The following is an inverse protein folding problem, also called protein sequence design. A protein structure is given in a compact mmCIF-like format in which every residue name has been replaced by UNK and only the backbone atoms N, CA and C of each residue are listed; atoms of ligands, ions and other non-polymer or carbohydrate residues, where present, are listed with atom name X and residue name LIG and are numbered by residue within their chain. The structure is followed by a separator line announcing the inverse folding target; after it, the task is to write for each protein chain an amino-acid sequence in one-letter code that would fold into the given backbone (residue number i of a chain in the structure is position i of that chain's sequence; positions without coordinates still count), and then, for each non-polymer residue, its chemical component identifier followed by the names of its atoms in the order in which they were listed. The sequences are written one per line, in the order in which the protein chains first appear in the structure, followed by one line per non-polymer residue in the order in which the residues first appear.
data_IF_712554325432
#
_entry.id   IF_712554325432
#
_cell.length_a   1.000
_cell.length_b   1.000
_cell.length_c   1.000
_cell.angle_alpha   90.00
_cell.angle_beta   90.00
_cell.angle_gamma   90.00
#
_symmetry.space_group_name_H-M   'P 1'
#
loop_
_entity.id
_entity.type
_entity.pdbx_description
1 polymer ?
#
# COMPACT_ATOMS: atom_id res chain seq x y z
N UNK A 1 85.49 1.67 51.94
CA UNK A 1 84.09 2.52 51.72
C UNK A 1 83.04 1.93 51.16
N UNK A 2 82.39 1.53 52.55
CA UNK A 2 81.01 0.42 52.08
C UNK A 2 79.89 1.46 51.66
N UNK A 3 79.80 1.76 49.95
CA UNK A 3 78.49 2.32 49.81
C UNK A 3 77.15 1.02 50.25
N UNK A 4 76.42 1.28 51.23
CA UNK A 4 75.33 0.59 52.01
C UNK A 4 74.26 1.03 50.45
N UNK A 5 73.48 -0.07 49.52
CA UNK A 5 72.65 -0.29 48.63
C UNK A 5 71.36 -0.12 49.96
N UNK A 6 71.24 0.60 50.25
CA UNK A 6 69.40 0.89 50.35
C UNK A 6 68.23 1.09 49.60
N UNK A 7 68.49 1.14 48.26
CA UNK A 7 67.20 1.53 47.23
C UNK A 7 66.77 0.50 46.44
N UNK A 8 66.89 -0.70 46.90
CA UNK A 8 66.26 -1.73 46.14
C UNK A 8 65.02 -2.33 46.30
N UNK A 9 64.66 -2.04 47.55
CA UNK A 9 63.51 -2.67 47.38
C UNK A 9 62.01 -1.16 46.66
N UNK A 10 62.40 -0.21 46.97
CA UNK A 10 62.04 0.80 46.50
C UNK A 10 61.41 0.95 44.86
N UNK A 11 62.81 1.00 44.13
CA UNK A 11 62.39 0.29 42.56
C UNK A 11 61.90 -0.41 42.33
N UNK A 12 61.77 -1.78 42.97
CA UNK A 12 61.26 -2.99 42.25
C UNK A 12 59.80 -3.28 42.56
N UNK A 13 59.07 -2.17 43.27
CA UNK A 13 57.82 -1.81 43.86
C UNK A 13 57.20 -0.51 42.87
N UNK A 14 57.91 0.36 42.24
CA UNK A 14 57.83 1.23 41.25
C UNK A 14 57.43 0.61 39.87
N UNK A 15 58.61 -0.23 39.56
CA UNK A 15 58.64 -1.09 38.77
C UNK A 15 57.18 -2.13 38.34
N UNK A 16 56.47 -2.73 39.30
CA UNK A 16 55.48 -3.59 39.55
C UNK A 16 54.22 -2.47 39.47
N UNK A 17 54.34 -1.01 40.28
CA UNK A 17 53.24 -0.42 39.74
C UNK A 17 52.83 0.03 38.00
N UNK A 18 54.20 0.54 37.58
CA UNK A 18 54.26 0.71 36.33
C UNK A 18 53.90 -0.37 35.33
N UNK A 19 54.13 -1.41 35.63
CA UNK A 19 53.90 -2.66 34.89
C UNK A 19 52.53 -2.96 34.77
N UNK A 20 51.49 -2.98 35.80
CA UNK A 20 50.40 -3.32 36.42
C UNK A 20 49.55 -1.72 35.89
N UNK A 21 50.07 -0.64 35.47
CA UNK A 21 49.51 0.48 34.71
C UNK A 21 49.51 0.14 33.25
N UNK A 22 50.23 -0.79 32.71
CA UNK A 22 50.61 -0.74 31.32
C UNK A 22 49.40 -1.97 30.69
N UNK A 23 49.70 -3.47 31.86
CA UNK A 23 49.10 -3.85 31.77
C UNK A 23 47.38 -3.71 32.06
N UNK A 24 46.69 -2.89 32.91
CA UNK A 24 45.33 -2.39 32.93
C UNK A 24 44.98 -1.46 31.50
N UNK A 25 46.19 -0.78 30.68
CA UNK A 25 45.59 -0.29 29.72
C UNK A 25 45.75 -1.26 28.26
N UNK A 26 46.54 -2.27 28.32
CA UNK A 26 46.47 -2.78 26.94
C UNK A 26 45.47 -4.13 27.41
N UNK A 27 44.77 -4.17 28.30
CA UNK A 27 43.52 -4.94 28.79
C UNK A 27 42.15 -4.13 28.63
N UNK A 28 42.26 -2.67 28.75
CA UNK A 28 40.80 -1.83 28.48
C UNK A 28 41.10 -2.14 26.94
N UNK A 29 42.15 -1.79 26.14
CA UNK A 29 42.00 -1.69 24.98
C UNK A 29 41.75 -2.83 24.27
N UNK A 30 42.01 -4.28 24.64
CA UNK A 30 41.69 -5.13 23.90
C UNK A 30 40.15 -5.59 24.11
N UNK A 31 39.83 -5.34 25.31
CA UNK A 31 38.06 -5.10 25.50
C UNK A 31 37.25 -4.25 24.62
N UNK A 32 38.00 -2.96 24.31
CA UNK A 32 37.47 -2.47 23.30
C UNK A 32 37.50 -2.72 22.16
N UNK A 33 38.99 -2.95 21.72
CA UNK A 33 38.68 -4.33 20.17
C UNK A 33 37.62 -5.27 20.14
N UNK A 34 37.50 -5.65 20.90
CA UNK A 34 36.07 -7.12 20.93
C UNK A 34 34.68 -6.34 20.70
N UNK A 35 34.34 -5.45 21.41
CA UNK A 35 33.03 -5.13 21.02
C UNK A 35 33.47 -4.07 19.68
N UNK A 36 34.13 -3.60 19.33
CA UNK A 36 34.22 -3.50 17.87
C UNK A 36 34.15 -4.16 16.92
N UNK A 37 34.68 -5.43 17.61
CA UNK A 37 34.65 -6.49 16.27
C UNK A 37 33.30 -6.94 16.53
N UNK A 38 32.30 -7.20 17.10
CA UNK A 38 31.48 -7.90 17.85
C UNK A 38 30.12 -6.99 16.97
N UNK A 39 30.25 -5.50 17.31
CA UNK A 39 29.42 -4.19 16.41
C UNK A 39 29.42 -4.06 15.33
N UNK A 40 30.65 -4.58 14.47
CA UNK A 40 31.34 -5.04 13.05
C UNK A 40 30.09 -5.91 12.62
N UNK A 41 30.37 -7.11 13.33
CA UNK A 41 29.19 -8.83 12.90
C UNK A 41 27.67 -8.27 12.92
N UNK A 42 27.22 -7.52 13.96
CA UNK A 42 26.23 -6.99 14.15
C UNK A 42 25.83 -6.26 12.63
N UNK A 43 26.56 -5.51 12.23
CA UNK A 43 25.88 -4.48 11.36
C UNK A 43 26.04 -5.22 10.16
N UNK A 44 26.87 -6.11 9.79
CA UNK A 44 27.13 -7.40 8.66
C UNK A 44 25.80 -7.95 8.65
N UNK A 45 25.23 -8.45 9.95
CA UNK A 45 24.17 -9.47 9.67
C UNK A 45 22.35 -8.59 9.13
N UNK A 46 22.60 -7.45 9.70
CA UNK A 46 21.57 -6.21 9.71
C UNK A 46 21.88 -5.98 8.21
N UNK A 47 22.19 -5.37 7.56
CA UNK A 47 22.54 -5.27 6.00
C UNK A 47 21.79 -6.70 5.08
N UNK A 48 22.92 -7.92 5.88
CA UNK A 48 22.23 -8.96 5.03
C UNK A 48 20.91 -9.48 5.01
N UNK A 49 20.28 -8.80 6.17
CA UNK A 49 18.92 -9.02 7.16
C UNK A 49 17.86 -8.27 5.79
N UNK A 50 18.76 -6.97 5.70
CA UNK A 50 17.92 -6.14 4.60
C UNK A 50 17.85 -6.13 3.43
N UNK A 51 18.83 -6.78 2.80
CA UNK A 51 18.87 -7.26 1.84
C UNK A 51 18.47 -8.53 1.00
N UNK A 52 17.94 -9.52 1.63
CA UNK A 52 16.71 -10.56 1.69
C UNK A 52 15.33 -9.50 1.94
N UNK A 53 15.00 -9.15 2.49
CA UNK A 53 13.68 -8.02 2.61
C UNK A 53 13.77 -7.81 1.18
N UNK A 54 14.51 -6.60 0.65
CA UNK A 54 14.39 -5.94 -0.61
C UNK A 54 14.51 -6.81 -1.58
N UNK A 55 14.65 -8.13 -1.88
CA UNK A 55 14.91 -8.95 -2.91
C UNK A 55 13.57 -9.84 -2.47
N UNK A 56 12.56 -10.02 -1.43
CA UNK A 56 11.09 -10.46 -1.01
C UNK A 56 10.35 -9.35 -1.52
N UNK A 57 10.36 -8.43 -1.49
CA UNK A 57 9.77 -7.27 -1.94
C UNK A 57 9.67 -6.90 -3.40
N UNK A 58 10.43 -7.42 -4.46
CA UNK A 58 11.04 -6.90 -5.64
C UNK A 58 10.25 -8.34 -6.43
N UNK A 59 10.06 -9.57 -5.61
CA UNK A 59 9.03 -10.99 -6.13
C UNK A 59 7.91 -10.31 -6.09
N UNK A 60 7.71 -10.07 -4.65
CA UNK A 60 6.25 -9.12 -4.63
C UNK A 60 5.27 -8.96 -5.50
N UNK A 61 6.16 -7.69 -5.83
CA UNK A 61 5.85 -6.82 -6.97
C UNK A 61 5.88 -7.21 -8.56
N UNK A 62 6.89 -8.25 -8.46
CA UNK A 62 6.66 -8.71 -10.07
C UNK A 62 5.15 -9.50 -9.95
N UNK A 63 4.85 -10.33 -8.85
CA UNK A 63 3.29 -11.13 -9.15
C UNK A 63 2.57 -10.49 -8.76
N UNK A 64 2.15 -9.39 -8.08
CA UNK A 64 1.28 -8.22 -8.36
C UNK A 64 0.96 -7.54 -9.73
N UNK A 65 2.18 -6.97 -10.60
CA UNK A 65 2.24 -6.82 -12.15
C UNK A 65 1.64 -7.88 -12.80
N UNK A 66 2.26 -8.78 -12.72
CA UNK A 66 1.72 -10.09 -14.12
C UNK A 66 0.04 -10.08 -13.64
N UNK A 67 -0.61 -10.19 -12.13
CA UNK A 67 -1.76 -10.13 -11.76
C UNK A 67 -2.61 -8.93 -12.53
N UNK A 68 -2.24 -7.92 -12.26
CA UNK A 68 -2.95 -6.27 -13.32
C UNK A 68 -2.79 -7.07 -14.71
N UNK A 69 -1.98 -7.31 -15.38
CA UNK A 69 -1.92 -7.59 -16.82
C UNK A 69 -2.73 -8.90 -17.60
N UNK A 70 -3.32 -9.53 -16.52
CA UNK A 70 -3.90 -10.69 -16.73
C UNK A 70 -5.20 -10.31 -16.39
N UNK A 71 -5.55 -9.29 -15.62
CA UNK A 71 -7.19 -8.96 -15.28
C UNK A 71 -7.40 -7.65 -16.50
N UNK A 72 -6.36 -6.83 -17.08
CA UNK A 72 -6.32 -5.90 -18.19
C UNK A 72 -6.38 -7.36 -19.42
N UNK A 73 -6.23 -7.82 -19.40
CA UNK A 73 -5.96 -8.65 -20.69
C UNK A 73 -7.68 -9.67 -20.79
N UNK A 74 -8.34 -9.79 -19.65
CA UNK A 74 -9.40 -10.46 -19.24
C UNK A 74 -10.43 -9.66 -19.68
N UNK A 75 -10.54 -8.69 -19.66
CA UNK A 75 -11.29 -7.48 -19.41
C UNK A 75 -11.22 -6.48 -21.27
N UNK A 76 -10.35 -6.67 -22.01
CA UNK A 76 -10.10 -6.54 -23.21
C UNK A 76 -10.71 -7.88 -24.01
N UNK A 77 -10.45 -8.80 -23.61
CA UNK A 77 -10.91 -10.17 -24.79
C UNK A 77 -12.61 -10.73 -23.96
N UNK A 78 -13.22 -10.46 -22.87
CA UNK A 78 -14.31 -10.03 -22.51
C UNK A 78 -15.19 -8.61 -23.50
N UNK A 79 -14.15 -7.57 -23.65
CA UNK A 79 -14.47 -6.54 -24.58
C UNK A 79 -15.03 -6.29 -26.38
N UNK A 80 -13.70 -7.51 -26.63
CA UNK A 80 -13.44 -8.02 -27.89
C UNK A 80 -14.50 -9.00 -28.99
N UNK A 81 -14.74 -9.95 -27.78
CA UNK A 81 -16.49 -10.81 -28.48
C UNK A 81 -17.49 -10.43 -28.18
N UNK A 82 -17.86 -9.10 -28.32
CA UNK A 82 -19.15 -8.15 -28.59
C UNK A 82 -19.21 -7.48 -29.55
N UNK A 83 -18.23 -8.01 -30.84
CA UNK A 83 -18.57 -7.07 -32.10
C UNK A 83 -19.69 -7.23 -32.99
N UNK A 84 -20.71 -7.99 -32.68
CA UNK A 84 -21.77 -8.40 -32.89
C UNK A 84 -22.94 -7.14 -32.69
N UNK A 85 -23.22 -5.70 -33.19
CA UNK A 85 -24.08 -4.65 -33.39
C UNK A 85 -24.07 -4.24 -31.55
N UNK A 86 -23.64 -3.10 -31.37
CA UNK A 86 -23.70 -1.64 -30.76
C UNK A 86 -24.54 -1.37 -30.91
N UNK A 87 -25.91 -1.80 -30.76
CA UNK A 87 -27.12 -0.58 -30.56
C UNK A 87 -26.16 0.29 -29.32
N UNK A 88 -26.12 1.14 -29.49
CA UNK A 88 -25.95 2.29 -28.90
C UNK A 88 -27.21 2.67 -27.96
N UNK A 89 -27.21 1.86 -27.07
CA UNK A 89 -28.53 2.38 -26.40
C UNK A 89 -28.00 3.04 -25.11
N UNK A 90 -28.75 4.33 -25.28
CA UNK A 90 -28.28 5.70 -24.55
C UNK A 90 -29.14 5.44 -23.54
N UNK A 91 -28.78 4.76 -22.08
CA UNK A 91 -29.38 4.96 -21.16
C UNK A 91 -29.02 5.86 -20.53
N UNK A 92 -30.41 6.46 -20.09
CA UNK A 92 -30.55 7.99 -19.12
C UNK A 92 -31.16 7.86 -17.90
N UNK A 93 -30.59 7.86 -16.74
CA UNK A 93 -30.90 7.71 -15.62
C UNK A 93 -31.20 9.04 -15.29
N UNK A 94 -31.92 9.39 -14.23
CA UNK A 94 -32.27 10.26 -13.17
C UNK A 94 -32.82 10.03 -11.99
N UNK A 95 -32.74 10.32 -10.85
CA UNK A 95 -33.18 9.99 -9.52
C UNK A 95 -33.86 11.27 -8.79
N UNK A 96 -34.51 11.04 -7.78
CA UNK A 96 -35.68 12.06 -7.32
C UNK A 96 -34.72 12.47 -6.45
N UNK A 97 -34.78 13.93 -5.54
CA UNK A 97 -33.63 14.60 -4.72
C UNK A 97 -33.43 13.28 -2.98
N UNK A 98 -34.51 11.78 -2.61
CA UNK A 98 -34.39 10.89 -2.11
C UNK A 98 -33.44 10.01 -2.26
N UNK A 99 -33.49 9.86 -3.39
CA UNK A 99 -32.89 8.86 -4.48
C UNK A 99 -33.47 7.46 -3.63
N UNK A 100 -35.32 7.50 -3.47
CA UNK A 100 -36.40 6.57 -3.91
C UNK A 100 -36.80 6.24 -5.25
N UNK A 101 -36.79 7.15 -5.74
CA UNK A 101 -37.30 7.00 -7.06
C UNK A 101 -36.38 7.46 -8.22
N UNK A 102 -36.18 6.41 -9.18
CA UNK A 102 -35.37 6.16 -10.31
C UNK A 102 -36.16 6.06 -11.46
N UNK A 103 -35.96 6.70 -12.56
CA UNK A 103 -36.25 6.53 -14.01
C UNK A 103 -35.17 6.30 -15.07
N UNK A 104 -35.41 5.16 -15.32
CA UNK A 104 -34.93 4.90 -16.62
C UNK A 104 -34.98 5.05 -18.18
N UNK A 105 -34.73 5.41 -18.93
CA UNK A 105 -35.06 5.15 -20.52
C UNK A 105 -35.05 3.96 -21.42
N UNK A 106 -35.73 3.34 -21.11
CA UNK A 106 -35.58 2.05 -22.58
C UNK A 106 -36.08 2.05 -23.56
N UNK A 107 -35.50 2.72 -24.30
CA UNK A 107 -35.84 3.01 -26.01
C UNK A 107 -36.94 4.21 -25.77
N UNK A 108 -37.71 3.90 -26.59
CA UNK A 108 -38.90 5.20 -26.41
C UNK A 108 -40.16 4.89 -25.34
N UNK A 109 -39.49 4.30 -24.45
CA UNK A 109 -40.33 3.73 -23.06
C UNK A 109 -39.60 4.42 -21.85
N UNK A 110 -40.32 4.81 -20.42
CA UNK A 110 -39.84 5.13 -19.17
C UNK A 110 -40.02 4.43 -18.29
N UNK A 111 -39.37 3.65 -17.88
CA UNK A 111 -39.47 2.85 -16.61
C UNK A 111 -39.20 3.77 -15.25
N UNK A 112 -40.35 4.32 -14.51
CA UNK A 112 -40.13 4.51 -13.22
C UNK A 112 -39.67 3.45 -12.26
N UNK A 113 -38.90 3.63 -11.39
CA UNK A 113 -38.56 2.48 -10.41
C UNK A 113 -38.62 2.53 -9.00
N UNK A 114 -38.54 2.06 -8.11
CA UNK A 114 -38.65 2.53 -6.51
C UNK A 114 -37.08 1.71 -6.48
N UNK A 115 -36.16 2.32 -5.82
CA UNK A 115 -34.83 2.24 -5.28
C UNK A 115 -34.78 2.19 -3.85
N UNK A 116 -34.16 1.35 -3.31
CA UNK A 116 -34.32 0.93 -1.96
C UNK A 116 -32.99 -0.53 -1.71
N UNK A 117 -31.74 0.02 -0.62
CA UNK A 117 -31.32 -0.85 -0.39
C UNK A 117 -30.44 -1.52 -1.52
N UNK A 118 -30.27 -0.78 -2.47
CA UNK A 118 -29.29 -1.17 -3.86
C UNK A 118 -30.49 -2.35 -4.64
N UNK A 119 -31.73 -2.24 -4.24
CA UNK A 119 -32.59 -3.21 -5.06
C UNK A 119 -33.27 -2.22 -6.02
N UNK A 120 -33.75 -2.37 -7.38
CA UNK A 120 -34.62 -1.81 -7.93
C UNK A 120 -36.14 -2.51 -8.01
N UNK A 121 -37.71 -1.75 -8.18
CA UNK A 121 -38.61 -2.11 -8.51
C UNK A 121 -39.26 -1.70 -9.46
N UNK A 122 -39.44 -2.45 -10.43
CA UNK A 122 -40.51 -1.18 -11.50
C UNK A 122 -42.00 -1.32 -10.63
N UNK A 123 -42.08 0.39 -10.97
CA UNK A 123 -43.53 0.65 -10.44
C UNK A 123 -44.41 1.33 -11.88
N UNK A 124 -43.46 1.85 -12.65
CA UNK A 124 -44.43 1.82 -13.68
C UNK A 124 -43.46 2.16 -14.91
N UNK A 125 -44.22 1.66 -16.21
CA UNK A 125 -43.80 2.11 -17.40
C UNK A 125 -44.94 3.56 -18.18
N UNK A 126 -43.63 4.75 -18.48
CA UNK A 126 -44.30 5.57 -18.90
C UNK A 126 -43.93 5.52 -20.47
N UNK A 127 -45.60 5.29 -21.62
CA UNK A 127 -45.18 5.27 -22.83
C UNK A 127 -45.74 6.83 -23.52
N UNK A 128 -45.43 7.21 -24.64
CA UNK A 128 -46.21 8.28 -25.51
C UNK A 128 -44.91 9.30 -26.08
N UNK A 129 -43.78 9.12 -26.24
CA UNK A 129 -42.33 9.78 -26.54
C UNK A 129 -42.54 8.97 -27.74
N UNK A 130 -42.30 9.48 -28.99
CA UNK A 130 -42.41 9.02 -30.52
C UNK A 130 -40.81 8.64 -30.51
N UNK A 131 -40.17 9.20 -30.12
CA UNK A 131 -38.70 9.51 -30.32
C UNK A 131 -38.01 9.63 -29.29
N UNK A 132 -36.20 8.42 -29.22
CA UNK A 132 -35.81 8.84 -27.98
C UNK A 132 -35.62 10.09 -27.21
N UNK A 133 -35.57 9.97 -25.79
CA UNK A 133 -35.27 11.49 -25.15
C UNK A 133 -34.02 11.61 -24.80
N UNK A 134 -33.31 12.66 -24.87
CA UNK A 134 -32.02 13.42 -24.62
C UNK A 134 -31.52 13.70 -23.37
N UNK A 135 -32.24 13.47 -22.40
CA UNK A 135 -32.44 14.23 -21.13
C UNK A 135 -33.66 13.75 -20.30
N UNK A 136 -33.26 13.80 -18.98
CA UNK A 136 -34.20 13.66 -18.11
C UNK A 136 -33.99 14.58 -16.91
N UNK A 137 -34.68 14.96 -15.96
CA UNK A 137 -34.36 16.19 -14.85
C UNK A 137 -36.18 16.12 -14.33
N UNK A 138 -35.55 15.69 -12.17
CA UNK A 138 -36.44 15.94 -11.60
C UNK A 138 -36.66 17.11 -10.95
N UNK A 139 -37.83 17.86 -10.33
CA UNK A 139 -38.23 19.30 -10.19
C UNK A 139 -37.52 18.75 -8.26
N UNK A 140 -36.91 19.68 -7.98
CA UNK A 140 -35.81 19.52 -6.83
C UNK A 140 -36.97 19.80 -5.93
N UNK A 141 -38.35 20.02 -5.74
CA UNK A 141 -39.01 19.65 -4.34
C UNK A 141 -40.16 18.71 -4.97
N UNK A 142 -40.21 17.85 -5.85
CA UNK A 142 -41.54 17.01 -6.12
C UNK A 142 -40.59 15.84 -6.91
N UNK A 143 -41.39 15.12 -6.97
CA UNK A 143 -41.69 13.49 -7.82
C UNK A 143 -42.14 13.81 -9.33
N UNK A 144 -42.24 15.14 -9.34
CA UNK A 144 -42.49 15.57 -11.37
C UNK A 144 -41.33 15.42 -11.62
N UNK A 145 -40.93 15.41 -12.88
CA UNK A 145 -40.21 15.65 -13.96
C UNK A 145 -40.21 16.15 -15.23
N UNK A 146 -39.38 16.10 -16.17
CA UNK A 146 -39.61 16.50 -17.05
C UNK A 146 -38.50 15.43 -18.24
N UNK A 147 -38.62 15.29 -19.36
CA UNK A 147 -38.19 14.29 -20.64
C UNK A 147 -38.46 14.46 -21.94
#
# INVERSE_FOLDING_TARGET
MCFHFQNQPQIEKEIDIQINKEIKKVLSSKRSFERLSQSKREYEININKINQEIDNRKEQGKYLEKEQENQIKKEKDLNSNGSDKIYNYKLIIAFNKESSIMITTNDNDRDVQEFKDGQSQLIQTLKGHEYDVAALYFMKNSNYFIS
#
